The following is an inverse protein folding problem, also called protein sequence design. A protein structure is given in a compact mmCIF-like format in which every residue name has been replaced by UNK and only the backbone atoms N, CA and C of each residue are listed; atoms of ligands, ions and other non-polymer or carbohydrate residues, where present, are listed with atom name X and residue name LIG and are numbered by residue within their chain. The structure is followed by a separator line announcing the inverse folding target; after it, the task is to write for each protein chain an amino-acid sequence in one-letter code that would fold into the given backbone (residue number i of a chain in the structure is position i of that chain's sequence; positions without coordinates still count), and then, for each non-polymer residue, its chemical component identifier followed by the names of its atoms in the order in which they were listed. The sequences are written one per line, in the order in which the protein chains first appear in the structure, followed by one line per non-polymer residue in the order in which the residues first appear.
data_IF_201813728379
#
_entry.id   IF_201813728379
#
_cell.length_a   1.000
_cell.length_b   1.000
_cell.length_c   1.000
_cell.angle_alpha   90.00
_cell.angle_beta   90.00
_cell.angle_gamma   90.00
#
_symmetry.space_group_name_H-M   'P 1'
#
loop_
_entity.id
_entity.type
_entity.pdbx_description
1 polymer ?
#
# COMPACT_ATOMS: atom_id res chain seq x y z
N UNK A 1 23.19 -12.29 17.93
CA UNK A 1 24.57 -11.46 17.82
C UNK A 1 25.39 -11.92 18.87
N UNK A 2 27.11 -12.42 17.98
CA UNK A 2 28.22 -12.34 19.30
C UNK A 2 28.54 -11.43 20.31
N UNK A 3 28.49 -11.80 21.34
CA UNK A 3 28.74 -11.06 22.06
C UNK A 3 30.31 -9.89 21.96
N UNK A 4 29.73 -9.04 21.76
CA UNK A 4 31.54 -7.89 21.52
C UNK A 4 32.07 -8.13 23.03
N UNK A 5 33.93 -8.46 22.26
CA UNK A 5 34.68 -9.02 23.55
C UNK A 5 34.39 -7.42 24.63
N UNK A 6 34.73 -7.26 25.96
CA UNK A 6 34.42 -5.98 26.79
C UNK A 6 33.44 -5.41 26.42
N UNK A 7 32.26 -5.70 26.18
CA UNK A 7 30.93 -4.82 26.02
C UNK A 7 30.37 -4.62 27.00
N UNK A 8 30.48 -5.58 28.72
CA UNK A 8 30.15 -5.20 29.72
C UNK A 8 30.57 -4.28 30.45
N UNK A 9 32.49 -4.28 30.26
CA UNK A 9 33.47 -3.51 30.64
C UNK A 9 32.86 -1.86 30.39
N UNK A 10 33.16 -2.21 29.08
CA UNK A 10 32.73 -0.54 28.33
C UNK A 10 31.53 0.43 29.20
N UNK A 11 30.52 -0.91 29.26
CA UNK A 11 28.83 -0.29 29.54
C UNK A 11 29.53 0.07 31.05
N UNK A 12 30.15 -0.61 32.38
CA UNK A 12 30.47 -0.57 33.39
C UNK A 12 30.90 1.20 33.58
N UNK A 13 31.53 1.38 32.48
CA UNK A 13 32.59 2.49 32.21
C UNK A 13 31.92 3.64 31.68
N UNK A 14 31.06 3.79 31.20
CA UNK A 14 30.51 4.63 30.71
C UNK A 14 29.31 5.45 31.45
N UNK A 15 29.02 4.47 32.77
CA UNK A 15 28.13 4.58 34.22
C UNK A 15 28.59 5.08 35.22
N UNK A 16 30.10 5.06 35.08
CA UNK A 16 30.62 6.05 36.13
C UNK A 16 31.24 7.10 35.32
N UNK A 17 30.87 7.51 34.33
CA UNK A 17 31.39 8.96 33.64
C UNK A 17 30.98 10.30 34.82
N UNK A 18 31.65 11.19 34.85
CA UNK A 18 30.81 12.14 35.61
C UNK A 18 30.45 13.39 34.19
N UNK A 19 30.05 13.86 34.74
CA UNK A 19 28.88 15.38 33.71
C UNK A 19 30.21 15.82 32.89
N UNK A 20 30.66 16.47 32.94
CA UNK A 20 32.15 16.50 32.23
C UNK A 20 32.67 15.92 30.98
N UNK A 21 32.89 14.97 31.51
CA UNK A 21 33.16 13.75 31.27
C UNK A 21 32.62 12.83 29.68
N UNK A 22 31.05 12.89 30.01
CA UNK A 22 30.34 12.83 29.20
C UNK A 22 29.75 13.62 28.31
N UNK A 23 30.11 15.12 28.18
CA UNK A 23 30.23 16.66 27.12
C UNK A 23 31.28 15.98 26.29
N UNK A 24 32.68 15.84 27.37
CA UNK A 24 33.38 15.86 26.15
C UNK A 24 33.66 14.52 25.63
N UNK A 25 32.90 13.29 25.91
CA UNK A 25 32.69 12.12 25.06
C UNK A 25 31.81 12.72 23.83
N UNK A 26 30.62 12.91 24.26
CA UNK A 26 29.68 13.54 23.36
C UNK A 26 30.13 14.20 22.22
N UNK A 27 31.00 15.14 22.33
CA UNK A 27 31.71 16.04 21.15
C UNK A 27 32.78 15.35 20.80
N UNK A 28 33.55 14.57 20.89
CA UNK A 28 34.45 13.30 20.43
C UNK A 28 34.07 12.42 19.64
N UNK A 29 32.77 11.77 19.81
CA UNK A 29 31.89 11.05 18.76
C UNK A 29 30.99 11.86 17.62
N UNK A 30 30.72 12.99 18.11
CA UNK A 30 29.99 13.58 17.07
C UNK A 30 30.96 14.20 15.90
N UNK A 31 32.20 14.34 15.96
CA UNK A 31 33.30 14.59 15.49
C UNK A 31 33.57 12.73 14.30
N UNK A 32 33.48 11.83 14.87
CA UNK A 32 33.93 10.51 14.19
C UNK A 32 33.30 10.20 13.32
N UNK A 33 33.55 10.09 11.91
CA UNK A 33 33.07 8.97 11.19
C UNK A 33 32.12 7.61 11.48
N UNK A 34 31.77 7.36 10.93
CA UNK A 34 30.46 6.06 10.66
C UNK A 34 31.40 4.68 10.11
N UNK A 35 31.75 4.19 10.92
CA UNK A 35 32.05 2.93 10.97
C UNK A 35 32.06 2.04 11.70
N UNK A 36 32.27 0.45 11.29
CA UNK A 36 31.49 -0.85 11.44
C UNK A 36 31.20 -0.81 13.06
N UNK A 37 30.21 -1.13 13.21
CA UNK A 37 30.46 -1.14 14.90
C UNK A 37 29.60 0.37 16.02
N UNK A 38 29.54 1.31 15.17
CA UNK A 38 29.14 2.54 15.68
C UNK A 38 27.50 2.29 16.38
N UNK A 39 26.80 1.85 15.13
CA UNK A 39 25.26 1.64 15.98
C UNK A 39 25.15 0.77 17.34
N UNK A 40 25.78 0.07 17.30
CA UNK A 40 26.19 -1.08 18.89
C UNK A 40 26.42 0.00 19.65
N UNK A 41 27.58 0.81 19.30
CA UNK A 41 28.62 1.83 20.13
C UNK A 41 27.38 2.74 20.51
N UNK A 42 26.95 3.34 19.53
CA UNK A 42 25.52 4.63 19.76
C UNK A 42 24.42 4.27 21.04
N UNK A 43 24.03 2.93 20.57
CA UNK A 43 23.47 1.95 21.67
C UNK A 43 23.66 2.63 23.25
N UNK A 44 24.64 2.00 23.04
CA UNK A 44 25.31 1.91 24.48
C UNK A 44 25.83 3.17 25.12
N UNK A 45 26.07 4.49 24.08
CA UNK A 45 25.77 6.13 24.12
C UNK A 45 24.63 5.96 24.66
N UNK A 46 23.23 6.00 24.14
CA UNK A 46 22.01 6.34 24.71
C UNK A 46 21.35 5.71 26.10
N UNK A 47 21.69 4.60 25.85
CA UNK A 47 21.73 3.99 27.26
C UNK A 47 22.54 4.42 28.41
N UNK A 48 23.51 5.21 27.93
CA UNK A 48 24.37 5.56 29.44
C UNK A 48 24.02 7.49 29.33
N UNK A 49 22.73 7.32 29.12
CA UNK A 49 22.59 9.01 28.50
C UNK A 49 23.57 10.15 27.92
N UNK A 50 24.24 9.46 27.57
CA UNK A 50 25.74 10.38 26.93
C UNK A 50 25.20 11.20 25.40
N UNK A 51 24.69 9.97 24.16
CA UNK A 51 24.56 10.51 22.91
C UNK A 51 23.19 9.41 22.54
N UNK A 52 22.27 10.39 22.02
CA UNK A 52 20.89 10.01 21.63
C UNK A 52 21.45 9.65 20.01
N UNK A 53 20.62 8.78 19.29
CA UNK A 53 20.59 8.89 17.82
C UNK A 53 20.07 10.14 17.14
N UNK A 54 18.96 10.40 17.36
CA UNK A 54 18.68 11.58 17.46
C UNK A 54 19.26 12.99 17.19
N UNK A 55 20.15 13.30 18.56
CA UNK A 55 21.26 14.14 18.29
C UNK A 55 22.91 14.08 17.53
N UNK A 56 22.78 12.79 17.40
CA UNK A 56 23.94 12.59 16.33
C UNK A 56 24.04 12.38 15.09
N UNK A 57 22.23 12.54 14.40
CA UNK A 57 21.90 12.44 13.20
C UNK A 57 21.97 14.09 12.96
N UNK A 58 21.31 14.45 13.92
CA UNK A 58 21.15 16.21 13.76
C UNK A 58 22.64 17.26 13.72
N UNK A 59 23.69 16.23 14.35
CA UNK A 59 24.68 16.91 14.06
C UNK A 59 25.63 16.65 12.99
N UNK A 60 25.22 16.13 12.08
CA UNK A 60 25.60 15.45 10.64
C UNK A 60 25.26 16.17 9.63
N UNK A 61 26.20 16.79 8.72
CA UNK A 61 26.22 17.57 7.57
C UNK A 61 26.02 17.22 5.95
N UNK A 62 26.18 15.86 6.24
CA UNK A 62 25.98 14.79 5.23
C UNK A 62 25.27 13.91 4.74
N UNK A 63 24.26 14.16 3.71
CA UNK A 63 22.81 13.77 3.78
C UNK A 63 23.24 12.18 3.31
N UNK A 64 24.34 11.78 2.86
CA UNK A 64 24.83 10.21 2.14
C UNK A 64 25.13 9.72 3.32
N UNK A 65 26.04 9.92 4.43
CA UNK A 65 26.21 9.72 5.60
C UNK A 65 24.96 9.38 6.62
N UNK A 66 24.25 10.57 6.59
CA UNK A 66 22.90 10.31 7.13
C UNK A 66 22.18 8.93 6.45
N UNK A 67 21.88 8.76 5.50
CA UNK A 67 21.60 8.12 4.65
C UNK A 67 22.02 6.58 5.15
N UNK A 68 23.18 6.30 4.91
CA UNK A 68 24.24 5.62 5.24
C UNK A 68 23.88 4.80 6.67
N UNK A 69 23.79 5.68 7.76
CA UNK A 69 23.09 4.89 9.12
C UNK A 69 21.81 4.76 9.16
N UNK A 70 21.04 5.55 8.39
CA UNK A 70 19.63 5.22 8.67
C UNK A 70 19.63 3.88 8.08
N UNK A 71 20.06 3.44 6.83
CA UNK A 71 20.19 2.16 6.30
C UNK A 71 20.44 1.01 7.36
N UNK A 72 21.66 1.02 8.36
CA UNK A 72 21.84 0.40 9.15
C UNK A 72 20.76 0.13 10.43
N UNK A 73 20.76 0.79 10.15
CA UNK A 73 19.25 1.06 11.06
C UNK A 73 18.39 0.56 11.47
N UNK A 74 17.08 1.01 9.70
CA UNK A 74 16.17 -0.23 9.43
C UNK A 74 16.79 -1.67 9.00
N UNK A 75 17.70 -1.90 8.80
CA UNK A 75 18.09 -3.26 9.05
C UNK A 75 18.28 -3.80 9.88
N UNK A 76 19.06 -3.42 10.72
CA UNK A 76 19.55 -4.21 11.88
C UNK A 76 19.46 -3.14 13.68
N UNK A 77 18.82 -2.34 13.74
CA UNK A 77 19.47 -1.18 15.31
C UNK A 77 17.47 -0.83 15.40
N UNK A 78 16.88 -1.75 15.67
CA UNK A 78 15.53 -1.03 15.52
C UNK A 78 15.45 -0.37 17.12
N UNK A 79 16.29 -0.31 17.98
CA UNK A 79 16.08 0.01 19.43
C UNK A 79 16.60 2.09 18.81
N UNK A 80 17.72 2.40 18.20
CA UNK A 80 17.70 3.28 17.74
C UNK A 80 16.61 3.67 16.78
N UNK A 81 16.29 2.90 16.12
CA UNK A 81 15.00 3.65 15.19
C UNK A 81 14.19 4.37 15.56
N UNK A 82 13.51 3.23 16.59
CA UNK A 82 12.23 3.75 17.39
C UNK A 82 12.55 5.23 18.28
N UNK A 83 14.14 5.20 18.50
CA UNK A 83 14.54 6.64 19.40
C UNK A 83 13.90 7.74 18.36
N UNK A 84 14.72 7.75 17.30
CA UNK A 84 14.39 8.64 15.82
C UNK A 84 13.15 8.75 15.93
N UNK A 85 12.03 7.72 15.73
CA UNK A 85 10.60 8.47 15.33
C UNK A 85 9.81 8.43 16.22
N UNK A 86 10.04 8.32 17.37
CA UNK A 86 9.55 9.03 18.41
C UNK A 86 9.89 10.48 19.02
N UNK A 87 11.16 10.90 18.60
CA UNK A 87 11.72 12.50 18.53
C UNK A 87 11.44 13.08 17.50
N UNK A 88 11.06 12.79 16.44
CA UNK A 88 10.57 12.96 14.76
C UNK A 88 9.04 13.93 14.83
N UNK A 89 8.28 12.59 15.92
CA UNK A 89 7.03 12.88 15.75
C UNK A 89 6.75 13.82 17.37
N UNK A 90 7.51 14.46 17.66
CA UNK A 90 8.02 16.04 18.63
C UNK A 90 7.14 17.19 18.48
N UNK A 91 6.57 17.91 19.23
CA UNK A 91 6.57 19.33 18.32
C UNK A 91 7.46 20.65 18.79
N UNK A 92 8.67 19.94 18.27
CA UNK A 92 9.58 20.85 17.87
C UNK A 92 10.43 21.33 16.52
N UNK A 93 11.35 22.46 16.36
CA UNK A 93 12.20 22.66 15.35
C UNK A 93 12.97 21.28 14.83
N UNK A 94 14.01 20.44 15.60
CA UNK A 94 14.36 19.49 15.25
C UNK A 94 13.61 18.43 14.76
N UNK A 95 12.60 18.30 15.47
CA UNK A 95 11.91 17.08 14.99
C UNK A 95 11.44 17.20 13.51
N UNK A 96 10.95 18.50 12.78
CA UNK A 96 10.73 18.66 11.43
C UNK A 96 11.67 17.89 10.66
N UNK A 97 13.05 18.87 10.53
CA UNK A 97 14.55 17.91 9.92
C UNK A 97 14.78 16.12 10.51
N UNK A 98 14.12 15.58 11.54
CA UNK A 98 14.45 14.71 11.47
C UNK A 98 12.94 13.64 10.99
N UNK A 99 12.13 13.95 10.65
CA UNK A 99 11.17 13.83 9.99
C UNK A 99 11.42 13.85 8.21
N UNK A 100 12.19 14.75 7.90
CA UNK A 100 12.39 14.77 6.80
C UNK A 100 13.75 13.78 6.36
N UNK A 101 14.43 13.71 7.23
CA UNK A 101 15.29 12.23 7.58
C UNK A 101 14.54 11.16 6.87
N UNK A 102 13.59 10.92 7.96
CA UNK A 102 13.23 9.94 7.77
C UNK A 102 12.08 9.38 6.39
N UNK A 103 11.51 10.20 5.98
CA UNK A 103 10.42 10.26 4.85
C UNK A 103 11.86 9.99 3.86
N UNK A 104 12.93 10.86 3.73
CA UNK A 104 14.01 10.24 2.77
C UNK A 104 14.17 9.03 2.74
N UNK A 105 14.28 8.35 3.83
CA UNK A 105 15.24 7.03 3.66
C UNK A 105 13.73 6.00 3.68
N UNK A 106 12.61 6.42 4.03
CA UNK A 106 11.66 5.45 3.55
C UNK A 106 11.78 5.49 2.56
N UNK A 107 11.70 6.64 1.44
CA UNK A 107 11.40 6.32 0.01
C UNK A 107 12.38 5.63 -0.05
N UNK A 108 13.78 5.87 0.11
CA UNK A 108 14.93 5.25 -0.22
C UNK A 108 14.96 3.66 -0.43
N UNK A 109 14.68 3.34 0.85
CA UNK A 109 14.21 1.79 1.50
C UNK A 109 13.17 1.43 0.25
N UNK A 110 11.85 2.10 -0.04
CA UNK A 110 10.71 1.56 -0.92
C UNK A 110 11.37 1.52 -2.41
N UNK A 111 12.24 2.20 -3.06
CA UNK A 111 13.11 2.35 -4.05
C UNK A 111 13.77 0.79 -4.34
N UNK A 112 14.75 0.69 -3.61
CA UNK A 112 15.67 -0.74 -2.84
C UNK A 112 14.85 -1.75 -2.68
N UNK A 113 13.56 -1.89 -2.03
CA UNK A 113 12.48 -3.22 -2.19
C UNK A 113 12.06 -3.11 -3.50
N UNK A 114 11.51 -2.39 -4.27
CA UNK A 114 10.97 -2.91 -5.35
C UNK A 114 11.72 -3.28 -6.57
N UNK A 115 13.22 -2.87 -6.25
CA UNK A 115 14.47 -3.29 -7.27
C UNK A 115 14.94 -5.03 -6.17
N UNK A 116 14.92 -4.87 -5.14
CA UNK A 116 15.12 -6.24 -4.49
C UNK A 116 13.90 -6.07 -3.14
N UNK A 117 13.24 -7.11 -3.61
CA UNK A 117 12.36 -7.44 -2.19
C UNK A 117 12.89 -8.26 -1.01
N UNK A 118 13.72 -8.75 -1.09
CA UNK A 118 13.98 -8.68 0.42
C UNK A 118 15.71 -8.08 0.61
N UNK A 119 15.95 -6.53 0.14
CA UNK A 119 17.23 -6.14 0.47
C UNK A 119 17.30 -5.71 2.07
N UNK A 120 16.07 -5.63 3.10
CA UNK A 120 16.84 -6.06 4.07
C UNK A 120 16.43 -7.31 5.16
N UNK A 121 16.63 -7.65 5.88
CA UNK A 121 16.57 -9.24 6.81
C UNK A 121 14.86 -9.14 7.08
N UNK A 122 14.33 -8.33 7.59
CA UNK A 122 13.18 -8.41 8.38
C UNK A 122 12.69 -7.45 8.08
N UNK A 123 11.24 -7.25 8.18
CA UNK A 123 10.36 -5.89 7.99
C UNK A 123 10.47 -4.98 9.23
N UNK A 124 11.29 -4.02 9.17
CA UNK A 124 11.48 -2.88 10.65
C UNK A 124 10.08 -2.86 11.22
N UNK A 125 9.01 -2.41 10.56
CA UNK A 125 7.66 -2.12 11.00
C UNK A 125 7.33 -3.07 12.06
N UNK A 126 7.85 -4.22 11.81
CA UNK A 126 6.95 -5.95 12.60
C UNK A 126 8.35 -5.30 13.71
N UNK A 127 9.38 -5.12 14.03
CA UNK A 127 10.76 -5.08 14.46
C UNK A 127 10.28 -3.96 15.34
N UNK A 128 10.16 -3.12 15.29
CA UNK A 128 10.02 -1.33 16.35
C UNK A 128 8.66 -1.23 16.95
N UNK A 129 7.37 -2.12 16.48
CA UNK A 129 6.02 -2.13 16.92
C UNK A 129 5.92 -2.12 18.03
N UNK A 130 6.91 -3.23 18.99
CA UNK A 130 6.69 -3.52 20.21
C UNK A 130 7.82 -1.85 20.98
N UNK A 131 8.32 -1.41 20.18
CA UNK A 131 9.80 -0.40 20.68
C UNK A 131 8.95 1.23 20.63
N UNK A 132 8.15 1.18 19.73
CA UNK A 132 6.91 2.59 19.56
C UNK A 132 5.86 2.60 20.28
N UNK A 133 5.15 4.02 20.68
CA UNK A 133 3.81 4.22 20.54
C UNK A 133 2.90 3.64 19.93
N UNK A 134 1.73 3.54 19.93
CA UNK A 134 0.31 2.91 18.85
C UNK A 134 0.64 4.29 18.08
N UNK A 135 0.76 5.56 18.23
CA UNK A 135 0.31 6.77 17.94
C UNK A 135 1.26 7.00 17.03
N UNK A 136 2.46 6.91 17.09
CA UNK A 136 3.96 6.83 16.79
C UNK A 136 3.52 5.90 15.36
N UNK A 137 3.36 4.35 15.52
CA UNK A 137 3.10 3.81 14.59
C UNK A 137 2.55 3.94 13.40
N UNK A 138 1.36 4.65 13.89
CA UNK A 138 -0.10 5.27 12.87
C UNK A 138 0.75 5.93 12.36
N UNK A 139 1.85 6.77 12.48
CA UNK A 139 2.10 7.98 11.67
C UNK A 139 2.90 7.38 10.88
N UNK A 140 3.67 6.66 11.32
CA UNK A 140 4.96 5.85 10.44
C UNK A 140 3.83 5.22 8.92
N UNK A 141 3.18 4.08 9.37
CA UNK A 141 2.53 3.74 8.88
C UNK A 141 1.36 4.51 7.70
N UNK A 142 0.83 5.92 8.30
CA UNK A 142 0.75 7.06 7.00
C UNK A 142 1.59 7.09 6.33
N UNK A 143 2.53 7.25 6.70
CA UNK A 143 3.64 7.86 5.57
C UNK A 143 4.21 6.93 4.68
N UNK A 144 4.16 5.54 5.11
CA UNK A 144 4.38 4.53 4.11
C UNK A 144 3.62 4.14 3.28
N UNK A 145 2.09 4.13 3.73
CA UNK A 145 0.92 4.40 2.78
C UNK A 145 1.03 5.56 1.54
N UNK A 146 1.58 6.50 2.06
CA UNK A 146 1.47 8.03 1.19
C UNK A 146 2.50 7.65 0.18
N UNK A 147 3.57 6.98 0.70
CA UNK A 147 5.00 6.72 -0.39
C UNK A 147 4.30 5.66 -0.93
N UNK A 148 3.81 4.52 -0.80
CA UNK A 148 3.73 3.27 -1.44
C UNK A 148 2.50 3.76 -2.78
N UNK A 149 1.70 4.60 -2.26
CA UNK A 149 0.44 4.63 -3.14
C UNK A 149 0.58 6.43 -3.98
N UNK A 150 1.59 6.95 -3.57
CA UNK A 150 2.07 8.19 -4.38
C UNK A 150 3.65 7.66 -5.06
N UNK A 151 3.87 6.48 -4.69
CA UNK A 151 5.24 6.16 -5.77
C UNK A 151 5.06 6.55 -7.49
N UNK A 152 5.77 7.96 -7.55
CA UNK A 152 6.06 8.09 -9.38
C UNK A 152 7.14 7.30 -9.93
N UNK A 153 6.05 5.89 -10.51
CA UNK A 153 6.61 5.16 -11.56
C UNK A 153 5.70 4.99 -12.99
N UNK A 154 6.46 5.83 -13.67
CA UNK A 154 5.79 5.71 -15.21
C UNK A 154 4.42 5.56 -15.77
N UNK A 155 3.36 4.57 -15.05
CA UNK A 155 2.10 4.54 -15.80
C UNK A 155 1.46 5.79 -15.60
N UNK A 156 0.83 6.59 -16.35
CA UNK A 156 -0.53 7.92 -16.45
C UNK A 156 -1.59 6.75 -15.88
N UNK A 157 -2.02 7.91 -14.56
CA UNK A 157 -3.27 7.33 -13.77
C UNK A 157 -4.33 6.84 -15.03
N UNK A 158 -4.47 5.87 -15.72
CA UNK A 158 -5.51 5.46 -17.10
C UNK A 158 -6.04 4.70 -16.49
N UNK A 159 -7.45 4.24 -16.13
CA UNK A 159 -8.54 3.11 -15.30
C UNK A 159 -8.86 2.55 -16.43
N UNK A 160 -8.57 2.52 -17.87
CA UNK A 160 -8.83 1.79 -18.80
C UNK A 160 -8.16 0.90 -18.83
N UNK A 161 -6.62 1.25 -18.90
CA UNK A 161 -5.53 0.59 -18.69
C UNK A 161 -5.72 -0.51 -17.75
N UNK A 162 -5.91 0.11 -16.62
CA UNK A 162 -5.99 -0.97 -15.18
C UNK A 162 -7.21 -2.01 -15.26
N UNK A 163 -8.50 -1.53 -15.81
CA UNK A 163 -9.52 -2.30 -16.24
C UNK A 163 -8.24 -3.62 -16.82
N UNK A 164 -8.06 -3.51 -18.02
CA UNK A 164 -7.50 -4.45 -18.75
C UNK A 164 -5.77 -5.34 -17.87
N UNK A 165 -5.41 -4.85 -17.21
CA UNK A 165 -4.17 -5.46 -16.69
C UNK A 165 -4.52 -5.60 -15.38
N UNK A 166 -5.23 -5.79 -14.79
CA UNK A 166 -5.70 -6.27 -13.49
C UNK A 166 -4.96 -7.94 -13.01
N UNK A 167 -5.54 -8.36 -14.06
CA UNK A 167 -4.88 -10.20 -13.67
C UNK A 167 -3.69 -10.03 -14.12
N UNK A 168 -3.52 -9.20 -14.99
CA UNK A 168 -1.65 -9.43 -14.77
C UNK A 168 -0.76 -8.90 -13.52
N UNK A 169 -1.47 -7.42 -13.27
CA UNK A 169 -0.80 -7.19 -12.07
C UNK A 169 -0.88 -7.66 -11.22
N UNK A 170 -2.01 -8.81 -10.91
CA UNK A 170 -2.30 -9.64 -9.93
C UNK A 170 -1.40 -10.46 -9.48
N UNK A 171 -1.38 -11.42 -10.89
CA UNK A 171 -0.39 -12.81 -11.06
C UNK A 171 1.12 -12.08 -11.18
N UNK A 172 1.96 -10.60 -11.49
CA UNK A 172 3.12 -9.93 -10.87
C UNK A 172 3.22 -9.97 -9.93
N UNK A 173 2.27 -9.14 -9.04
CA UNK A 173 2.75 -8.69 -7.65
C UNK A 173 2.97 -9.80 -6.99
N UNK A 174 2.03 -11.04 -7.26
CA UNK A 174 1.54 -12.48 -6.24
C UNK A 174 3.16 -12.94 -6.52
N UNK A 175 3.83 -13.08 -8.00
CA UNK A 175 4.84 -13.46 -8.41
C UNK A 175 6.39 -13.16 -7.99
N UNK A 176 6.44 -11.81 -7.72
CA UNK A 176 6.97 -10.77 -7.33
C UNK A 176 7.57 -10.57 -5.77
N UNK A 177 6.68 -10.66 -4.79
CA UNK A 177 6.07 -10.45 -3.72
C UNK A 177 5.71 -11.46 -2.52
N UNK A 178 5.27 -12.77 -2.68
CA UNK A 178 5.47 -13.37 -2.31
C UNK A 178 6.31 -14.21 -1.67
N UNK A 179 6.22 -14.41 -0.11
CA UNK A 179 6.80 -14.78 0.72
C UNK A 179 8.08 -13.43 1.48
N UNK A 180 8.21 -12.45 0.62
CA UNK A 180 9.41 -11.36 0.62
C UNK A 180 9.41 -10.38 1.87
N UNK A 181 10.29 -10.28 2.27
CA UNK A 181 10.57 -8.89 3.17
C UNK A 181 9.16 -7.28 2.71
N UNK A 182 9.51 -6.97 1.86
CA UNK A 182 8.52 -5.99 1.05
C UNK A 182 7.06 -6.78 1.35
N UNK A 183 6.81 -7.96 0.79
CA UNK A 183 5.20 -8.39 1.43
C UNK A 183 5.00 -8.46 2.56
N UNK A 184 5.65 -8.65 3.59
CA UNK A 184 5.66 -8.49 4.73
C UNK A 184 5.78 -6.86 5.58
N UNK A 185 5.88 -6.18 4.71
CA UNK A 185 5.96 -4.60 5.05
C UNK A 185 4.75 -4.11 4.94
N UNK A 186 4.22 -4.33 3.76
CA UNK A 186 3.43 -3.77 2.86
C UNK A 186 1.94 -4.34 3.56
N UNK A 187 1.87 -5.75 4.42
CA UNK A 187 1.09 -6.02 5.15
C UNK A 187 0.51 -5.76 6.68
N UNK A 188 1.52 -5.23 7.05
CA UNK A 188 2.15 -4.28 7.68
C UNK A 188 1.38 -3.01 7.97
N UNK A 189 0.94 -2.49 6.91
CA UNK A 189 0.58 -1.32 6.34
C UNK A 189 -0.83 -1.75 6.66
N UNK A 190 -1.33 -2.32 6.15
CA UNK A 190 -3.31 -3.37 6.15
C UNK A 190 -3.92 -3.47 7.22
N UNK A 191 -2.99 -3.87 8.26
CA UNK A 191 -3.34 -4.59 9.48
C UNK A 191 -4.37 -3.26 10.44
N UNK A 192 -4.18 -2.21 10.20
CA UNK A 192 -5.33 -1.30 10.75
C UNK A 192 -6.22 -0.94 9.28
N UNK A 193 -7.12 -2.08 9.03
CA UNK A 193 -7.60 -1.92 7.81
C UNK A 193 -8.82 -0.57 7.63
N UNK A 194 -9.59 0.18 9.24
CA UNK A 194 -9.79 1.15 9.42
C UNK A 194 -8.78 2.53 8.66
N UNK A 195 -7.76 2.47 9.10
CA UNK A 195 -6.69 3.79 8.77
C UNK A 195 -6.35 3.58 7.01
N UNK A 196 -6.18 2.13 6.73
CA UNK A 196 -6.00 1.94 5.46
C UNK A 196 -6.80 2.57 4.51
N UNK A 197 -8.29 1.96 4.88
CA UNK A 197 -9.21 2.53 3.96
C UNK A 197 -9.79 3.98 4.10
N UNK A 198 -9.54 4.61 5.18
CA UNK A 198 -9.68 6.17 4.93
C UNK A 198 -8.50 6.88 4.27
N UNK A 199 -7.30 6.42 4.36
CA UNK A 199 -6.44 6.74 3.22
C UNK A 199 -6.36 6.52 1.85
N UNK A 200 -7.20 5.56 1.38
CA UNK A 200 -7.45 5.32 0.26
C UNK A 200 -8.67 6.05 -0.27
N UNK A 201 -9.19 6.29 0.75
CA UNK A 201 -11.24 7.41 0.34
C UNK A 201 -10.65 8.85 0.21
N UNK A 202 -9.60 8.99 1.02
CA UNK A 202 -8.48 10.32 0.62
C UNK A 202 -8.31 10.63 -0.24
N UNK A 203 -7.50 9.59 -1.28
CA UNK A 203 -7.18 9.76 -2.28
C UNK A 203 -7.65 9.48 -3.71
N UNK A 204 -9.16 8.64 -3.72
CA UNK A 204 -10.03 8.86 -4.27
C UNK A 204 -10.25 10.02 -3.89
N UNK A 205 -10.94 10.93 -3.19
CA UNK A 205 -11.86 11.99 -3.39
C UNK A 205 -10.58 13.39 -3.70
N UNK A 206 -9.31 13.35 -3.99
CA UNK A 206 -8.13 14.67 -3.83
C UNK A 206 -7.91 14.24 -5.15
N UNK A 207 -8.53 13.20 -6.55
CA UNK A 207 -8.37 12.94 -7.74
C UNK A 207 -6.34 13.09 -7.97
N UNK A 208 -6.06 12.73 -6.92
CA UNK A 208 -4.45 13.07 -6.97
C UNK A 208 -4.14 11.42 -7.42
N UNK A 209 -2.96 11.78 -8.63
CA UNK A 209 -3.03 10.18 -9.17
C UNK A 209 -1.78 9.37 -8.15
N UNK A 210 -2.06 7.98 -8.35
CA UNK A 210 -2.11 7.53 -7.04
C UNK A 210 -1.65 5.79 -8.04
N UNK A 211 -1.04 5.00 -7.19
CA UNK A 211 -0.22 3.72 -8.35
C UNK A 211 -1.55 2.38 -7.84
N UNK A 212 -2.28 2.70 -9.24
CA UNK A 212 -3.50 1.04 -8.58
C UNK A 212 -3.24 0.02 -8.56
N UNK A 213 -2.25 -0.58 -9.22
CA UNK A 213 -1.34 -1.63 -9.12
C UNK A 213 -0.90 -1.67 -7.53
N UNK A 214 -0.42 -1.35 -6.51
CA UNK A 214 -0.21 -1.17 -5.45
C UNK A 214 -1.41 -1.14 -4.71
N UNK A 215 -2.03 -0.20 -4.81
CA UNK A 215 -3.86 0.09 -4.13
C UNK A 215 -4.97 -1.47 -4.05
N UNK A 216 -4.68 -1.46 -5.52
CA UNK A 216 -5.38 -3.26 -5.64
C UNK A 216 -4.22 -4.09 -4.69
N UNK A 217 -3.03 -4.38 -4.61
CA UNK A 217 -2.71 -5.36 -4.27
C UNK A 217 -2.68 -5.15 -2.37
N UNK A 218 -2.30 -4.24 -2.07
CA UNK A 218 -2.92 -3.50 -0.04
C UNK A 218 -4.18 -4.11 -0.15
N UNK A 219 -5.41 -3.69 -1.10
CA UNK A 219 -6.55 -4.26 -0.88
C UNK A 219 -6.47 -5.88 -0.70
N UNK A 220 -6.24 -6.10 -1.78
CA UNK A 220 -5.83 -7.83 -1.56
C UNK A 220 -5.59 -8.06 -0.21
N UNK A 221 -4.33 -8.03 0.25
CA UNK A 221 -3.72 -8.22 1.34
C UNK A 221 -4.69 -7.99 2.63
N UNK A 222 -5.18 -6.90 2.21
CA UNK A 222 -6.29 -6.46 3.70
C UNK A 222 -7.15 -7.62 3.33
N UNK A 223 -8.04 -7.36 2.23
CA UNK A 223 -9.26 -8.71 2.47
C UNK A 223 -8.45 -10.02 2.85
N UNK A 224 -7.53 -10.70 2.80
CA UNK A 224 -6.57 -11.68 2.95
C UNK A 224 -6.60 -11.80 4.95
N UNK A 225 -6.34 -10.70 4.95
CA UNK A 225 -6.34 -10.35 6.92
C UNK A 225 -6.92 -10.56 7.36
N UNK A 226 -8.38 -10.77 6.42
CA UNK A 226 -10.00 -10.59 7.49
C UNK A 226 -10.16 -11.68 7.60
N UNK A 227 -11.03 -11.80 8.80
CA UNK A 227 -11.97 -12.81 9.19
C UNK A 227 -13.11 -12.72 9.08
N UNK A 228 -13.69 -13.89 9.30
CA UNK A 228 -15.09 -13.94 8.93
C UNK A 228 -15.87 -13.16 10.14
N UNK A 229 -16.88 -12.31 9.60
CA UNK A 229 -17.67 -11.29 10.74
C UNK A 229 -16.63 -10.18 11.31
N UNK A 230 -15.94 -9.99 10.98
CA UNK A 230 -15.09 -9.13 11.66
C UNK A 230 -15.22 -7.65 11.42
N UNK A 231 -14.83 -6.69 12.09
CA UNK A 231 -15.03 -5.51 12.20
C UNK A 231 -14.34 -4.83 10.22
N UNK A 232 -13.24 -5.72 10.36
CA UNK A 232 -12.51 -5.08 8.96
C UNK A 232 -13.50 -6.33 8.04
N UNK A 233 -14.20 -7.07 7.98
CA UNK A 233 -15.37 -7.39 6.76
C UNK A 233 -16.31 -6.73 6.51
N UNK A 234 -16.85 -6.07 7.15
CA UNK A 234 -17.92 -5.04 7.36
C UNK A 234 -17.23 -3.82 6.89
N UNK A 235 -16.02 -3.54 7.06
CA UNK A 235 -15.44 -2.52 6.75
C UNK A 235 -14.97 -2.58 4.85
N UNK A 236 -14.58 -3.34 4.86
CA UNK A 236 -14.74 -3.54 3.00
C UNK A 236 -15.73 -3.64 2.54
N UNK A 237 -16.68 -4.26 3.01
CA UNK A 237 -18.12 -4.10 2.30
C UNK A 237 -18.72 -2.89 1.98
N UNK A 238 -18.55 -2.02 3.31
CA UNK A 238 -19.03 -0.51 3.16
C UNK A 238 -18.89 0.24 2.20
N UNK A 239 -17.20 0.02 2.23
CA UNK A 239 -16.28 0.80 1.11
C UNK A 239 -16.55 -0.04 -0.02
N UNK A 240 -16.73 -0.76 -0.42
CA UNK A 240 -16.97 -1.32 -2.51
C UNK A 240 -18.96 -0.34 -2.09
N UNK A 241 -20.08 -1.40 -0.95
CA UNK A 241 -21.08 -0.27 -1.23
C UNK A 241 -21.22 0.78 -1.53
N UNK A 242 -20.45 1.55 -0.38
CA UNK A 242 -20.26 3.16 -0.41
C UNK A 242 -19.70 4.02 -1.95
N UNK A 243 -18.69 3.21 -2.48
CA UNK A 243 -18.41 3.29 -4.14
C UNK A 243 -19.67 3.08 -4.78
N UNK A 244 -20.41 2.11 -4.91
CA UNK A 244 -21.52 1.86 -5.27
C UNK A 244 -22.53 2.96 -5.54
N UNK A 245 -22.94 3.41 -4.50
CA UNK A 245 -23.45 4.63 -4.45
C UNK A 245 -23.23 5.73 -4.78
N UNK A 246 -22.04 5.83 -4.51
CA UNK A 246 -21.55 7.26 -5.35
C UNK A 246 -21.68 6.69 -7.33
N UNK A 247 -21.19 6.05 -7.76
CA UNK A 247 -21.47 5.63 -8.94
C UNK A 247 -23.22 5.52 -9.50
N UNK A 248 -23.81 5.76 -8.87
CA UNK A 248 -25.71 5.85 -8.68
C UNK A 248 -25.97 7.21 -8.52
N UNK A 249 -25.17 7.78 -7.87
CA UNK A 249 -25.19 9.81 -7.38
C UNK A 249 -24.39 10.37 -8.29
N UNK A 250 -23.41 10.11 -8.93
CA UNK A 250 -22.81 10.90 -9.97
C UNK A 250 -22.44 10.86 -11.37
N UNK A 251 -22.53 9.37 -11.91
CA UNK A 251 -22.51 8.76 -13.30
C UNK A 251 -20.82 8.87 -13.67
N UNK A 252 -19.98 8.75 -12.52
CA UNK A 252 -18.78 8.82 -13.51
C UNK A 252 -17.99 7.60 -13.50
N UNK A 253 -17.55 7.65 -15.06
CA UNK A 253 -16.92 6.36 -15.44
C UNK A 253 -15.75 6.16 -14.31
N UNK A 254 -14.72 6.98 -13.86
CA UNK A 254 -13.92 6.61 -13.17
C UNK A 254 -14.46 6.45 -11.73
N UNK A 255 -15.27 6.37 -11.21
CA UNK A 255 -15.45 5.89 -10.18
C UNK A 255 -16.47 4.09 -10.33
N UNK A 256 -16.96 4.41 -11.37
CA UNK A 256 -17.59 2.60 -11.75
C UNK A 256 -16.22 1.74 -11.98
N UNK A 257 -14.91 2.97 -12.61
CA UNK A 257 -13.67 1.77 -12.54
C UNK A 257 -13.41 1.28 -11.62
N UNK A 258 -13.22 1.75 -10.71
CA UNK A 258 -12.27 1.80 -9.02
C UNK A 258 -13.53 0.83 -7.96
N UNK A 259 -14.34 1.04 -9.05
CA UNK A 259 -15.94 0.23 -8.23
C UNK A 259 -15.26 -1.54 -8.35
N UNK A 260 -15.27 -1.32 -9.62
CA UNK A 260 -15.10 -2.96 -10.23
C UNK A 260 -13.69 -3.63 -10.14
N UNK A 261 -12.78 -2.77 -10.43
CA UNK A 261 -11.25 -2.99 -10.00
C UNK A 261 -10.92 -3.49 -8.25
N UNK A 262 -11.63 -2.84 -6.95
CA UNK A 262 -11.84 -2.87 -6.16
C UNK A 262 -12.66 -4.05 -5.51
N UNK A 263 -13.98 -4.53 -6.00
CA UNK A 263 -14.82 -5.77 -5.65
C UNK A 263 -13.99 -6.79 -6.38
N UNK A 264 -13.90 -6.61 -7.95
CA UNK A 264 -12.90 -7.95 -8.47
C UNK A 264 -11.85 -8.24 -6.65
N UNK A 265 -10.72 -7.32 -6.77
CA UNK A 265 -10.01 -7.95 -6.53
C UNK A 265 -9.99 -8.38 -4.68
N UNK A 266 -11.24 -7.55 -4.04
CA UNK A 266 -11.49 -8.34 -2.65
C UNK A 266 -12.02 -9.94 -2.94
N UNK A 267 -13.13 -10.17 -4.26
CA UNK A 267 -13.93 -11.33 -4.52
C UNK A 267 -12.70 -12.42 -4.46
N UNK A 268 -11.67 -12.21 -5.66
CA UNK A 268 -10.60 -12.84 -5.73
C UNK A 268 -9.68 -13.38 -4.50
N UNK A 269 -9.30 -12.49 -3.74
CA UNK A 269 -8.41 -12.03 -2.54
C UNK A 269 -9.31 -13.37 -1.41
N UNK A 270 -10.30 -12.68 -1.12
CA UNK A 270 -11.02 -13.47 0.10
C UNK A 270 -12.86 -13.77 0.13
N UNK A 271 -13.50 -14.87 -0.35
CA UNK A 271 -14.75 -14.81 -1.22
C UNK A 271 -15.60 -14.82 -0.16
N UNK A 272 -15.03 -15.00 1.57
CA UNK A 272 -16.00 -14.20 2.32
C UNK A 272 -16.48 -13.37 2.68
N UNK A 273 -15.80 -11.94 2.28
CA UNK A 273 -15.79 -10.72 2.53
C UNK A 273 -16.89 -10.31 1.06
N UNK A 274 -17.04 -10.71 -0.04
CA UNK A 274 -17.98 -10.49 -1.00
C UNK A 274 -18.56 -11.29 -2.12
N UNK A 275 -17.88 -12.76 -1.33
CA UNK A 275 -18.41 -14.24 -2.47
C UNK A 275 -17.17 -14.15 -3.67
N UNK A 276 -17.96 -14.73 -4.33
CA UNK A 276 -17.73 -15.04 -5.76
C UNK A 276 -17.90 -13.61 -6.37
N UNK A 277 -17.13 -13.72 -7.61
CA UNK A 277 -17.18 -12.24 -8.21
C UNK A 277 -18.81 -12.46 -9.06
N UNK A 278 -19.22 -13.42 -9.63
CA UNK A 278 -20.39 -13.55 -10.48
C UNK A 278 -21.67 -13.33 -9.27
N UNK A 279 -21.14 -13.91 -7.72
CA UNK A 279 -22.54 -13.48 -7.08
C UNK A 279 -22.55 -12.15 -6.71
N UNK A 280 -21.32 -11.69 -6.36
CA UNK A 280 -21.25 -10.03 -6.13
C UNK A 280 -21.80 -9.33 -7.01
N UNK A 281 -21.44 -9.58 -8.43
CA UNK A 281 -21.76 -8.98 -9.55
C UNK A 281 -23.46 -9.01 -9.98
N UNK A 282 -24.20 -9.96 -9.29
CA UNK A 282 -25.44 -10.53 -9.71
C UNK A 282 -26.33 -9.65 -8.08
N UNK A 283 -25.87 -9.79 -7.05
CA UNK A 283 -26.12 -9.10 -6.16
C UNK A 283 -26.27 -7.16 -6.53
N UNK A 284 -25.46 -7.23 -6.98
CA UNK A 284 -24.86 -5.60 -6.88
C UNK A 284 -25.54 -5.04 -8.07
N UNK A 285 -24.79 -5.44 -9.52
CA UNK A 285 -24.74 -4.53 -10.67
C UNK A 285 -26.82 -5.36 -11.08
N UNK A 286 -26.80 -6.98 -10.84
CA UNK A 286 -27.78 -7.70 -11.27
C UNK A 286 -29.11 -7.39 -10.68
N UNK A 287 -29.19 -6.81 -9.68
CA UNK A 287 -29.93 -7.38 -8.53
C UNK A 287 -30.42 -5.68 -8.26
N UNK A 288 -29.47 -4.97 -8.26
CA UNK A 288 -29.48 -3.33 -8.51
C UNK A 288 -29.54 -3.15 -6.87
N UNK A 289 -29.56 -4.23 -5.63
CA UNK A 289 -29.52 -4.21 -4.35
C UNK A 289 -30.07 -3.01 -3.89
N UNK A 290 -29.57 -1.63 -3.50
CA UNK A 290 -29.59 -0.40 -3.44
C UNK A 290 -30.76 0.21 -3.98
N UNK A 291 -31.62 -0.28 -4.58
CA UNK A 291 -33.02 0.71 -4.85
C UNK A 291 -32.74 1.78 -5.78
N UNK A 292 -32.54 1.44 -7.29
CA UNK A 292 -31.81 2.56 -8.30
C UNK A 292 -33.06 2.87 -8.71
N UNK A 293 -32.96 4.32 -9.17
CA UNK A 293 -34.01 5.23 -9.94
C UNK A 293 -34.16 4.95 -11.12
N UNK A 294 -34.78 4.68 -12.30
CA UNK A 294 -35.10 4.18 -13.52
C UNK A 294 -33.57 5.23 -14.12
N UNK A 295 -33.69 6.61 -14.15
CA UNK A 295 -32.41 7.68 -14.76
C UNK A 295 -30.85 6.83 -14.51
N UNK A 296 -30.84 6.37 -13.16
CA UNK A 296 -29.52 6.12 -12.80
C UNK A 296 -29.38 4.76 -13.11
N UNK A 297 -30.25 3.56 -13.40
CA UNK A 297 -30.00 2.81 -14.37
C UNK A 297 -29.55 2.48 -15.14
N UNK A 298 -30.16 3.40 -16.16
CA UNK A 298 -30.20 3.88 -17.78
C UNK A 298 -28.59 3.95 -17.41
N UNK A 299 -28.01 5.35 -16.70
CA UNK A 299 -26.68 6.10 -16.52
C UNK A 299 -25.59 4.91 -15.61
N UNK A 300 -25.98 3.97 -15.38
CA UNK A 300 -25.30 2.74 -14.68
C UNK A 300 -24.91 1.94 -16.09
N UNK A 301 -25.79 1.55 -16.78
CA UNK A 301 -25.67 0.68 -18.43
C UNK A 301 -25.03 1.18 -19.00
N UNK A 302 -25.23 2.40 -19.01
CA UNK A 302 -24.31 3.02 -20.09
C UNK A 302 -22.71 3.36 -19.76
N UNK A 303 -22.60 3.59 -18.93
CA UNK A 303 -21.11 3.48 -18.40
C UNK A 303 -20.57 1.80 -18.10
N UNK A 304 -21.32 1.02 -17.54
CA UNK A 304 -21.22 -0.70 -18.28
C UNK A 304 -20.63 -0.91 -19.50
N UNK A 305 -21.54 -0.05 -19.84
CA UNK A 305 -21.45 -0.46 -21.96
C UNK A 305 -20.34 0.49 -22.51
N UNK A 306 -19.76 1.45 -21.73
CA UNK A 306 -18.81 2.26 -22.41
C UNK A 306 -17.25 1.53 -21.56
N UNK A 307 -17.49 0.83 -20.95
CA UNK A 307 -16.57 0.11 -20.21
C UNK A 307 -16.12 -1.13 -20.82
N UNK A 308 -16.70 -1.35 -21.99
CA UNK A 308 -16.35 -3.16 -22.44
C UNK A 308 -14.96 -2.94 -23.02
N UNK A 309 -14.49 -2.19 -24.07
CA UNK A 309 -13.25 -1.87 -24.66
C UNK A 309 -12.60 -1.72 -24.25
N UNK A 310 -12.16 -1.26 -22.93
CA UNK A 310 -10.89 -1.67 -21.86
C UNK A 310 -11.10 -2.50 -21.33
N UNK A 311 -12.00 -4.04 -21.23
CA UNK A 311 -11.89 -5.12 -20.41
C UNK A 311 -11.66 -6.43 -21.73
N UNK A 312 -10.42 -7.04 -21.09
CA UNK A 312 -9.25 -7.60 -21.74
C UNK A 312 -9.30 -9.37 -21.35
N UNK A 313 -10.35 -8.91 -19.66
CA UNK A 313 -10.08 -10.65 -19.18
C UNK A 313 -11.82 -11.28 -19.74
N UNK A 314 -11.61 -12.60 -20.40
CA UNK A 314 -12.21 -13.25 -20.74
C UNK A 314 -13.45 -13.64 -19.64
N UNK A 315 -13.13 -14.33 -18.72
CA UNK A 315 -13.78 -14.52 -17.30
C UNK A 315 -14.86 -13.31 -17.01
N UNK A 316 -14.32 -12.19 -17.03
CA UNK A 316 -14.94 -11.09 -16.68
C UNK A 316 -15.73 -10.67 -17.17
N UNK A 317 -15.93 -10.47 -18.56
CA UNK A 317 -16.68 -10.68 -19.19
C UNK A 317 -18.02 -11.65 -19.58
N UNK A 318 -17.37 -12.64 -19.20
CA UNK A 318 -18.23 -14.46 -18.90
C UNK A 318 -19.71 -13.67 -18.46
N UNK A 319 -18.43 -13.26 -17.37
CA UNK A 319 -19.88 -12.79 -15.93
C UNK A 319 -20.52 -11.46 -16.46
N UNK A 320 -20.36 -10.73 -16.95
CA UNK A 320 -20.78 -9.66 -17.55
C UNK A 320 -22.22 -9.95 -18.62
N UNK A 321 -21.91 -11.20 -18.97
CA UNK A 321 -22.74 -11.28 -20.73
C UNK A 321 -23.74 -12.62 -20.08
N UNK A 322 -23.44 -13.16 -19.10
CA UNK A 322 -23.97 -14.24 -18.74
C UNK A 322 -25.33 -13.87 -17.50
N UNK A 323 -24.53 -13.36 -16.23
CA UNK A 323 -25.19 -13.11 -15.12
C UNK A 323 -26.83 -11.97 -15.45
N UNK A 324 -27.80 -12.30 -14.99
CA UNK A 324 -29.29 -11.50 -15.17
C UNK A 324 -29.25 -10.52 -14.65
N UNK A 325 -29.76 -9.00 -15.17
CA UNK A 325 -29.76 -7.92 -14.79
C UNK A 325 -31.11 -7.57 -14.87
N UNK A 326 -31.76 -7.31 -13.63
CA UNK A 326 -33.48 -7.03 -13.43
C UNK A 326 -33.55 -5.05 -13.92
N UNK A 327 -34.40 -5.21 -15.05
CA UNK A 327 -34.21 -3.98 -15.61
C UNK A 327 -35.47 -3.43 -15.10
N UNK A 328 -35.84 -2.29 -14.75
CA UNK A 328 -37.35 -1.66 -14.63
C UNK A 328 -37.69 -1.27 -16.09
N UNK A 329 -38.87 -1.03 -15.80
CA UNK A 329 -39.73 -1.46 -17.08
C UNK A 329 -39.49 -0.10 -17.74
N UNK A 330 -39.34 -1.06 -19.45
CA UNK A 330 -38.77 0.01 -20.72
C UNK A 330 -37.36 -0.05 -20.21
N UNK A 331 -36.78 -0.69 -19.62
CA UNK A 331 -35.11 -0.59 -19.85
C UNK A 331 -34.82 -1.88 -20.31
N UNK A 332 -35.16 -2.86 -20.47
CA UNK A 332 -34.75 -4.07 -21.20
C UNK A 332 -33.76 -4.18 -22.10
N UNK A 333 -34.05 -3.24 -22.96
CA UNK A 333 -33.48 -2.49 -24.76
C UNK A 333 -31.39 -2.47 -23.64
N UNK A 334 -31.47 -1.64 -23.00
CA UNK A 334 -30.00 -1.32 -22.25
C UNK A 334 -29.70 -2.72 -21.88
N UNK A 335 -29.90 -3.57 -21.53
CA UNK A 335 -29.02 -4.73 -20.33
C UNK A 335 -29.32 -5.46 -21.87
N UNK A 336 -29.86 -5.85 -22.86
CA UNK A 336 -29.92 -6.66 -24.13
C UNK A 336 -28.67 -6.08 -25.18
N UNK A 337 -29.13 -4.63 -25.26
CA UNK A 337 -27.78 -4.05 -25.95
C UNK A 337 -26.28 -4.42 -25.39
N UNK A 338 -26.04 -4.41 -23.84
CA UNK A 338 -24.89 -3.93 -23.10
C UNK A 338 -24.15 -5.65 -23.31
N UNK A 339 -25.38 -6.46 -23.10
CA UNK A 339 -24.57 -7.83 -23.24
C UNK A 339 -24.48 -8.58 -24.91
N UNK A 340 -24.92 -8.19 -25.62
CA UNK A 340 -24.70 -8.46 -27.05
C UNK A 340 -23.32 -7.69 -27.45
N UNK A 341 -22.88 -6.45 -26.85
CA UNK A 341 -22.02 -5.88 -27.35
C UNK A 341 -20.96 -6.66 -25.98
N UNK A 342 -21.05 -7.08 -24.79
CA UNK A 342 -20.10 -7.50 -23.97
C UNK A 342 -19.69 -9.57 -25.26
N UNK A 343 -20.83 -10.23 -25.65
CA UNK A 343 -20.39 -11.13 -26.68
C UNK A 343 -20.06 -11.12 -27.64
N UNK A 344 -20.00 -9.99 -28.41
CA UNK A 344 -18.88 -9.64 -29.33
C UNK A 344 -18.04 -9.54 -29.67
N UNK A 345 -17.58 -8.45 -28.28
CA UNK A 345 -16.07 -8.36 -27.70
C UNK A 345 -15.39 -9.35 -27.09
N UNK A 346 -16.34 -10.66 -26.33
CA UNK A 346 -15.82 -12.01 -26.29
C UNK A 346 -15.16 -13.10 -27.72
N UNK A 347 -16.05 -12.42 -28.49
CA UNK A 347 -15.62 -12.84 -29.79
C UNK A 347 -14.66 -12.45 -30.61
N UNK A 348 -14.37 -11.02 -30.51
CA UNK A 348 -13.41 -10.42 -31.03
C UNK A 348 -11.55 -10.89 -30.10
N UNK A 349 -11.80 -10.74 -29.18
CA UNK A 349 -11.04 -11.35 -28.08
C UNK A 349 -10.53 -12.82 -28.31
N UNK A 350 -11.61 -13.59 -28.68
CA UNK A 350 -11.17 -15.10 -29.22
C UNK A 350 -10.61 -15.29 -30.92
N UNK A 351 -11.02 -14.71 -31.21
CA UNK A 351 -10.07 -14.49 -33.02
C UNK A 351 -8.54 -14.74 -32.85
N UNK A 352 -7.99 -15.45 -33.50
CA UNK A 352 -6.62 -15.50 -33.46
C UNK A 352 -6.30 -14.49 -34.17
N UNK A 353 -5.18 -13.54 -33.45
CA UNK A 353 -4.60 -12.58 -34.80
C UNK A 353 -4.49 -13.45 -36.41
N UNK A 354 -4.97 -12.84 -37.13
CA UNK A 354 -4.88 -13.75 -38.22
C UNK A 354 -3.78 -12.94 -39.11
N UNK A 355 -2.35 -13.43 -38.68
CA UNK A 355 -1.60 -12.74 -39.70
C UNK A 355 -1.58 -13.28 -40.86
N UNK A 356 -2.16 -12.49 -41.76
CA UNK A 356 -2.24 -12.37 -43.27
C UNK A 356 -0.36 -13.20 -43.38
N UNK A 357 -0.52 -14.51 -43.86
CA UNK A 357 1.07 -14.72 -44.48
C UNK A 357 0.63 -14.26 -45.55
N UNK A 358 1.28 -13.31 -46.50
CA UNK A 358 1.03 -12.95 -48.27
C UNK A 358 2.12 -14.45 -48.35
N UNK A 359 1.53 -15.27 -48.85
CA UNK A 359 2.40 -16.02 -49.61
C UNK A 359 3.02 -15.18 -50.79
N UNK A 360 4.43 -15.69 -51.09
CA UNK A 360 5.14 -14.95 -52.11
C UNK A 360 4.81 -14.83 -53.38
#
# INVERSE_FOLDING_TARGET
MPDLPYEEEYRAQLKHLGYKEKELLKEAFQRQEWNMGSARVLSLLQEANILTASEYILSLDSIELIQQIMNDLLEAEYSLLAHIVRYAYQDTVQSQTLTTVLKDSFRSLLDDLNEDPNVIPCSYLQAIKERVLPSELKLIVHEHLQLVLLVQGDSPFDLDEAIGCQQRWRTEMQTTLNGTVFERLLGALVVDTASFIEVLKELLKKSCPFSLKYALYLVSLAAKAVALNSSGEKLLKSFVKDLFRTVVGTGLMSTMQLLLLFAREICAANATVLGAYPIWYKQTIGEMTYSVKKDQFISTMELLTALIPAERNLEMLGVHSTVAISAPAKCNDYVLNYKQLCRAHIAQLKEPDCTVVLED
#
